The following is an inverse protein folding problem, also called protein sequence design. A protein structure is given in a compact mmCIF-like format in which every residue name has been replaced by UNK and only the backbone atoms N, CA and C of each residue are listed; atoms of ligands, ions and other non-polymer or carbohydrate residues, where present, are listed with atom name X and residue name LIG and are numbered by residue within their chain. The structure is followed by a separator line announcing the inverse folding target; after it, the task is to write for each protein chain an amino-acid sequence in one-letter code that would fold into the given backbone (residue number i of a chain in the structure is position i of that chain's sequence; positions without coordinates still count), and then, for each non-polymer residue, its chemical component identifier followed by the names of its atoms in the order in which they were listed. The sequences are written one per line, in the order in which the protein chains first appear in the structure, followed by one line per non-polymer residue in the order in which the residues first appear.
data_IF_339381044736
#
_entry.id   IF_339381044736
#
_cell.length_a   1.000
_cell.length_b   1.000
_cell.length_c   1.000
_cell.angle_alpha   90.00
_cell.angle_beta   90.00
_cell.angle_gamma   90.00
#
_symmetry.space_group_name_H-M   'P 1'
#
loop_
_entity.id
_entity.type
_entity.pdbx_description
1 polymer ?
#
# COMPACT_ATOMS: atom_id res chain seq x y z
N UNK A 1 -28.11 -40.23 15.17
CA UNK A 1 -27.09 -38.98 15.34
C UNK A 1 -26.23 -38.72 14.06
N UNK A 2 -26.32 -37.83 13.13
CA UNK A 2 -25.08 -37.79 12.20
C UNK A 2 -25.65 -36.40 11.67
N UNK A 3 -24.22 -35.79 12.49
CA UNK A 3 -24.19 -34.32 12.47
C UNK A 3 -24.00 -33.76 11.01
N UNK A 4 -24.91 -33.21 10.42
CA UNK A 4 -24.08 -32.64 9.22
C UNK A 4 -23.62 -31.50 9.07
N UNK A 5 -22.71 -31.75 8.57
CA UNK A 5 -21.11 -30.40 8.77
C UNK A 5 -21.63 -29.24 7.73
N UNK A 6 -21.59 -28.13 8.63
CA UNK A 6 -21.29 -26.75 7.95
C UNK A 6 -20.62 -26.41 6.63
N UNK A 7 -21.36 -27.19 5.43
CA UNK A 7 -20.29 -27.47 4.20
C UNK A 7 -20.09 -25.79 3.63
N UNK A 8 -18.81 -25.06 3.16
CA UNK A 8 -18.73 -24.37 2.18
C UNK A 8 -19.33 -23.21 1.94
N UNK A 9 -19.08 -21.69 2.46
CA UNK A 9 -19.41 -20.72 1.69
C UNK A 9 -19.23 -20.85 0.32
N UNK A 10 -19.44 -21.10 -0.54
CA UNK A 10 -19.35 -21.09 -1.98
C UNK A 10 -18.82 -19.80 -2.33
N UNK A 11 -17.42 -19.82 -2.44
CA UNK A 11 -16.52 -18.89 -3.76
C UNK A 11 -17.16 -19.36 -5.19
N UNK A 12 -18.51 -18.30 -5.49
CA UNK A 12 -18.57 -18.62 -6.85
C UNK A 12 -17.67 -17.57 -7.70
N UNK A 13 -17.02 -19.09 -8.03
CA UNK A 13 -15.53 -18.72 -9.18
C UNK A 13 -16.30 -17.99 -10.32
N UNK A 14 -15.94 -16.38 -10.17
CA UNK A 14 -16.65 -15.30 -11.21
C UNK A 14 -14.99 -15.67 -12.35
N UNK A 15 -15.37 -15.92 -13.30
CA UNK A 15 -14.38 -16.08 -14.72
C UNK A 15 -13.39 -14.54 -14.58
N UNK A 16 -12.53 -14.91 -14.89
CA UNK A 16 -11.24 -14.29 -14.29
C UNK A 16 -10.07 -14.43 -12.91
N UNK A 17 -10.50 -15.60 -12.30
CA UNK A 17 -9.41 -15.77 -11.30
C UNK A 17 -10.08 -14.92 -10.03
N UNK A 18 -10.67 -14.32 -9.57
CA UNK A 18 -11.54 -13.36 -8.64
C UNK A 18 -12.81 -14.61 -7.50
N UNK A 19 -12.68 -13.82 -6.89
CA UNK A 19 -13.22 -15.05 -5.89
C UNK A 19 -14.36 -13.78 -4.85
N UNK A 20 -15.65 -14.22 -4.85
CA UNK A 20 -16.72 -13.59 -4.17
C UNK A 20 -17.14 -13.42 -2.86
N UNK A 21 -16.72 -12.18 -2.01
CA UNK A 21 -17.37 -12.48 -0.69
C UNK A 21 -18.80 -11.83 -0.92
N UNK A 22 -19.71 -12.40 0.33
CA UNK A 22 -20.80 -11.70 0.33
C UNK A 22 -21.08 -11.16 1.65
N UNK A 23 -21.37 -10.17 1.95
CA UNK A 23 -21.92 -9.67 3.52
C UNK A 23 -23.52 -9.01 3.73
N UNK A 24 -24.32 -9.52 4.55
CA UNK A 24 -25.80 -9.29 4.59
C UNK A 24 -25.31 -7.99 5.77
N UNK A 25 -26.08 -6.88 5.67
CA UNK A 25 -26.37 -5.87 6.24
C UNK A 25 -27.83 -5.62 6.09
N UNK A 26 -28.29 -4.64 7.06
CA UNK A 26 -29.71 -4.20 7.39
C UNK A 26 -29.72 -3.26 6.37
N UNK A 27 -31.35 -2.68 6.02
CA UNK A 27 -31.31 -1.73 5.13
C UNK A 27 -30.80 -0.37 5.72
N UNK A 28 -30.74 -0.09 6.67
CA UNK A 28 -30.65 1.27 7.51
C UNK A 28 -28.92 1.15 7.61
N UNK A 29 -28.09 0.11 7.59
CA UNK A 29 -26.61 -0.10 7.66
C UNK A 29 -26.12 -0.08 6.59
N UNK A 30 -26.50 -0.57 5.15
CA UNK A 30 -26.75 -0.15 3.57
C UNK A 30 -26.88 0.94 3.24
N UNK A 31 -27.84 2.14 3.50
CA UNK A 31 -27.72 2.87 2.95
C UNK A 31 -26.90 4.07 3.49
N UNK A 32 -26.53 4.23 5.03
CA UNK A 32 -25.53 4.72 5.69
C UNK A 32 -24.31 4.37 5.09
N UNK A 33 -23.80 3.61 4.89
CA UNK A 33 -22.69 3.34 4.10
C UNK A 33 -22.85 3.39 2.48
N UNK A 34 -23.59 3.59 1.95
CA UNK A 34 -23.61 3.96 0.66
C UNK A 34 -23.62 5.69 0.64
N UNK A 35 -24.46 6.43 1.65
CA UNK A 35 -24.48 7.62 1.60
C UNK A 35 -23.10 8.49 1.58
N UNK A 36 -22.42 7.76 2.59
CA UNK A 36 -20.86 7.69 3.35
C UNK A 36 -20.16 7.53 1.95
N UNK A 37 -20.34 6.91 1.28
CA UNK A 37 -19.55 6.65 -0.16
C UNK A 37 -19.63 7.53 -1.46
N UNK A 38 -20.76 7.66 -1.52
CA UNK A 38 -21.22 8.62 -2.42
C UNK A 38 -20.22 9.69 -2.35
N UNK A 39 -19.90 10.48 -1.07
CA UNK A 39 -19.41 11.53 -0.50
C UNK A 39 -18.11 11.51 -1.24
N UNK A 40 -17.36 10.60 -1.02
CA UNK A 40 -15.85 10.16 -1.82
C UNK A 40 -16.34 9.75 -2.93
N UNK A 41 -17.21 9.52 -3.73
CA UNK A 41 -17.03 9.11 -5.21
C UNK A 41 -16.97 7.31 -5.31
N UNK A 42 -16.91 6.67 -3.86
CA UNK A 42 -16.93 5.41 -4.21
C UNK A 42 -17.93 4.44 -4.21
N UNK A 43 -18.18 3.78 -5.17
CA UNK A 43 -19.03 2.20 -5.25
C UNK A 43 -18.50 1.29 -3.85
N UNK A 44 -20.05 0.92 -3.58
CA UNK A 44 -19.88 0.10 -2.39
C UNK A 44 -19.09 -1.45 -2.50
N UNK A 45 -18.87 -1.96 -3.74
CA UNK A 45 -17.68 -2.56 -4.28
C UNK A 45 -16.15 -2.08 -4.11
N UNK A 46 -16.08 -0.85 -4.63
CA UNK A 46 -14.57 -0.53 -4.41
C UNK A 46 -14.41 0.02 -3.10
N UNK A 47 -15.34 0.14 -2.02
CA UNK A 47 -14.65 0.16 -0.66
C UNK A 47 -14.27 -1.05 0.25
N UNK A 48 -15.61 -2.01 -0.46
CA UNK A 48 -15.32 -3.05 0.67
C UNK A 48 -13.79 -3.62 0.01
N UNK A 49 -13.19 -3.97 -1.38
CA UNK A 49 -12.08 -3.92 -1.74
C UNK A 49 -11.38 -3.30 -1.26
N UNK A 50 -11.01 -2.23 -1.57
CA UNK A 50 -10.15 -1.03 -0.24
C UNK A 50 -9.94 -1.56 0.93
N UNK A 51 -11.39 -2.05 2.06
CA UNK A 51 -11.38 -2.56 3.20
C UNK A 51 -10.55 -3.91 3.21
N UNK A 52 -10.98 -4.82 2.30
CA UNK A 52 -10.22 -6.38 2.67
C UNK A 52 -8.78 -6.41 1.94
N UNK A 53 -8.28 -5.20 0.94
CA UNK A 53 -6.92 -5.07 0.83
C UNK A 53 -5.87 -4.62 2.44
N UNK A 54 -6.75 -4.16 2.81
CA UNK A 54 -5.74 -2.89 4.19
C UNK A 54 -5.85 -4.06 4.72
N UNK A 55 -7.03 -4.68 5.22
CA UNK A 55 -7.09 -6.02 6.40
C UNK A 55 -5.91 -6.67 6.23
N UNK A 56 -5.87 -7.31 4.35
CA UNK A 56 -5.21 -8.76 4.23
C UNK A 56 -3.88 -7.89 3.94
N UNK A 57 -3.34 -6.68 4.45
CA UNK A 57 -2.27 -6.29 4.48
C UNK A 57 -1.32 -5.99 2.67
N UNK A 58 -2.69 -6.21 1.77
CA UNK A 58 -2.00 -5.96 0.34
C UNK A 58 -1.48 -4.56 0.10
N UNK A 59 -0.82 -4.50 -1.36
CA UNK A 59 -0.34 -2.84 -1.56
C UNK A 59 -1.36 -1.95 -2.05
N UNK A 60 -1.78 -1.17 -1.27
CA UNK A 60 -2.04 -0.20 -2.11
C UNK A 60 -1.41 0.74 -1.81
N UNK A 61 -0.41 1.26 -2.87
CA UNK A 61 0.33 2.24 -3.23
C UNK A 61 -0.59 3.66 -2.97
N UNK A 62 -0.87 4.72 -2.15
CA UNK A 62 -1.49 5.71 -2.01
C UNK A 62 -1.25 6.43 -3.20
N UNK A 63 -1.94 8.09 -3.40
CA UNK A 63 -1.33 8.89 -4.18
C UNK A 63 0.11 9.46 -3.45
N UNK A 64 -0.24 9.67 -2.45
CA UNK A 64 1.30 10.10 -1.70
C UNK A 64 2.22 9.64 -1.99
N UNK A 65 2.20 7.95 -1.58
CA UNK A 65 3.39 7.36 -1.76
C UNK A 65 3.76 6.69 -3.29
N UNK A 66 2.65 7.15 -4.27
CA UNK A 66 3.09 7.13 -5.52
C UNK A 66 3.97 8.33 -5.85
N UNK A 67 3.38 9.71 -5.52
CA UNK A 67 4.21 10.43 -5.93
C UNK A 67 5.30 10.58 -5.44
N UNK A 68 5.54 10.36 -4.04
CA UNK A 68 7.11 10.02 -3.61
C UNK A 68 7.69 9.38 -4.18
N UNK A 69 7.57 8.27 -4.84
CA UNK A 69 7.86 6.86 -5.67
C UNK A 69 8.33 7.74 -6.90
N UNK A 70 7.77 8.73 -7.46
CA UNK A 70 7.84 9.34 -9.02
C UNK A 70 8.83 10.23 -8.42
N UNK A 71 8.78 11.16 -7.40
CA UNK A 71 9.55 12.33 -7.05
C UNK A 71 11.18 11.60 -6.80
N UNK A 72 11.31 10.18 -6.22
CA UNK A 72 12.76 9.59 -5.73
C UNK A 72 13.10 9.39 -7.43
N UNK A 73 11.66 8.38 -8.08
CA UNK A 73 12.78 8.04 -9.15
C UNK A 73 13.12 9.40 -10.57
N UNK A 74 12.41 10.60 -10.29
CA UNK A 74 12.98 11.64 -11.07
C UNK A 74 13.95 11.89 -10.32
N UNK A 75 14.53 12.22 -9.03
CA UNK A 75 15.73 12.98 -8.85
C UNK A 75 16.93 11.68 -9.15
N UNK A 76 16.72 10.11 -8.93
CA UNK A 76 17.39 9.29 -9.45
C UNK A 76 17.88 9.77 -11.22
N UNK A 77 17.51 9.81 -11.88
CA UNK A 77 17.21 10.07 -13.50
C UNK A 77 18.30 11.61 -13.39
N UNK A 78 17.75 12.24 -12.74
CA UNK A 78 18.65 13.82 -12.85
C UNK A 78 19.78 13.47 -12.10
N UNK A 79 20.37 12.92 -11.00
CA UNK A 79 21.92 12.69 -10.44
C UNK A 79 22.28 11.91 -11.28
N UNK A 80 21.92 10.89 -12.18
CA UNK A 80 22.24 9.93 -13.14
C UNK A 80 22.45 10.47 -14.06
N UNK A 81 22.31 11.49 -14.81
CA UNK A 81 22.26 12.36 -15.51
C UNK A 81 23.42 13.35 -15.31
N UNK A 82 23.66 13.88 -14.26
CA UNK A 82 24.59 14.88 -14.02
C UNK A 82 26.10 14.19 -13.62
N UNK A 83 25.75 12.87 -13.20
CA UNK A 83 27.28 12.19 -13.23
C UNK A 83 27.65 11.16 -14.01
N UNK A 84 26.48 11.49 -15.37
CA UNK A 84 27.34 11.02 -17.11
C UNK A 84 27.63 11.94 -17.48
N UNK A 85 27.55 13.28 -17.40
CA UNK A 85 27.80 14.25 -17.71
C UNK A 85 29.22 15.00 -17.10
N UNK A 86 29.35 14.55 -15.72
CA UNK A 86 30.64 14.92 -15.23
C UNK A 86 31.73 13.58 -15.61
N UNK A 87 31.33 12.54 -15.74
CA UNK A 87 32.13 11.59 -16.69
C UNK A 87 32.78 11.87 -17.67
N UNK A 88 31.81 12.17 -18.73
CA UNK A 88 32.41 12.79 -19.81
C UNK A 88 33.56 13.61 -19.85
N UNK A 89 32.71 15.49 -19.31
CA UNK A 89 33.70 16.41 -18.96
C UNK A 89 35.16 15.71 -18.40
N UNK A 90 35.25 15.03 -17.10
CA UNK A 90 36.33 14.75 -16.63
C UNK A 90 37.40 13.71 -17.85
N UNK A 91 36.74 12.92 -18.71
CA UNK A 91 37.17 12.18 -19.94
C UNK A 91 38.24 13.33 -21.04
N UNK A 92 37.98 14.46 -20.49
CA UNK A 92 37.77 15.71 -21.80
C UNK A 92 39.40 16.90 -20.85
N UNK A 93 39.26 16.60 -20.15
CA UNK A 93 40.00 18.38 -19.22
C UNK A 93 40.92 17.25 -18.26
N UNK A 94 42.04 17.82 -18.14
CA UNK A 94 43.34 17.50 -17.31
C UNK A 94 42.82 18.13 -16.14
N UNK A 95 42.18 19.03 -15.70
CA UNK A 95 41.61 19.57 -14.54
C UNK A 95 40.14 18.88 -13.90
N UNK A 96 40.25 17.98 -13.75
CA UNK A 96 38.99 16.97 -12.88
C UNK A 96 38.67 17.19 -11.61
N UNK A 97 37.97 18.18 -11.87
CA UNK A 97 37.19 19.03 -10.63
C UNK A 97 36.52 17.77 -9.52
N UNK A 98 37.59 16.93 -8.69
CA UNK A 98 37.30 16.27 -8.06
C UNK A 98 36.40 16.35 -7.08
N UNK A 99 36.27 17.28 -5.95
CA UNK A 99 35.44 17.75 -4.90
C UNK A 99 34.03 17.89 -5.64
N UNK A 100 33.65 18.54 -6.75
CA UNK A 100 32.30 18.52 -7.61
C UNK A 100 31.99 16.86 -7.65
N UNK A 101 32.95 16.07 -8.16
CA UNK A 101 32.44 14.99 -8.25
C UNK A 101 31.75 14.21 -6.96
N UNK A 102 32.70 14.27 -5.79
CA UNK A 102 32.51 13.60 -4.69
C UNK A 102 31.18 14.28 -4.11
N UNK A 103 30.78 15.53 -4.53
CA UNK A 103 29.36 15.90 -3.72
C UNK A 103 28.62 15.46 -4.80
N UNK A 104 28.66 15.46 -6.00
CA UNK A 104 27.45 14.59 -6.51
C UNK A 104 26.74 13.22 -6.23
N UNK A 105 28.39 12.58 -6.12
CA UNK A 105 28.33 10.90 -6.02
C UNK A 105 27.14 11.07 -4.04
N UNK A 106 28.21 11.66 -3.14
CA UNK A 106 27.53 12.03 -1.73
C UNK A 106 25.68 12.07 -2.15
N UNK A 107 25.07 12.93 -2.83
CA UNK A 107 23.66 13.17 -2.68
C UNK A 107 22.93 12.32 -3.56
N UNK A 108 24.12 11.74 -4.46
CA UNK A 108 23.54 10.04 -5.20
C UNK A 108 23.10 9.44 -4.00
N UNK A 109 24.01 8.85 -2.98
CA UNK A 109 23.81 8.17 -2.33
C UNK A 109 22.88 8.39 -1.20
N UNK A 110 22.60 9.35 -1.05
CA UNK A 110 21.22 10.06 0.02
C UNK A 110 19.97 9.50 -0.43
N UNK A 111 19.91 10.12 -1.72
CA UNK A 111 18.72 9.80 -2.93
C UNK A 111 18.42 8.53 -2.72
N UNK A 112 19.88 7.48 -2.85
CA UNK A 112 19.38 6.17 -3.71
C UNK A 112 19.30 5.32 -1.84
N UNK A 113 19.75 5.51 -0.96
CA UNK A 113 19.20 5.32 0.47
C UNK A 113 17.89 5.43 0.65
N UNK A 114 17.41 7.03 0.43
CA UNK A 114 15.98 7.09 1.13
C UNK A 114 15.24 6.47 0.03
N UNK A 115 15.49 5.62 -1.38
CA UNK A 115 14.44 5.05 -2.08
C UNK A 115 14.39 3.50 -1.35
N UNK A 116 15.78 3.26 -1.29
CA UNK A 116 15.74 1.85 -0.58
C UNK A 116 14.78 1.59 0.84
N UNK A 117 15.39 2.66 1.61
CA UNK A 117 13.87 2.80 2.76
C UNK A 117 12.60 2.57 2.22
N UNK A 118 12.52 3.71 1.50
CA UNK A 118 10.89 3.94 0.59
C UNK A 118 10.48 2.36 0.24
N UNK A 119 11.25 1.10 -0.28
CA UNK A 119 11.06 0.13 -1.08
C UNK A 119 10.99 -0.84 -0.07
N UNK A 120 11.85 -0.70 1.08
CA UNK A 120 11.34 -1.71 1.92
C UNK A 120 10.13 -1.26 3.06
N UNK A 121 10.03 -0.27 2.85
CA UNK A 121 8.66 0.09 3.70
C UNK A 121 7.41 -0.92 3.15
N UNK A 122 7.28 -0.15 1.26
CA UNK A 122 6.19 -0.39 0.81
C UNK A 122 6.39 -2.06 0.16
N UNK A 123 7.31 -2.82 0.57
CA UNK A 123 7.38 -4.00 0.13
C UNK A 123 7.12 -5.30 1.49
N UNK A 124 7.70 -4.60 2.50
CA UNK A 124 7.07 -5.37 3.96
C UNK A 124 5.52 -5.39 3.98
N UNK A 125 5.22 -6.27 3.11
CA UNK A 125 3.79 -6.75 3.14
C UNK A 125 3.32 -7.92 4.12
N UNK A 126 4.68 -8.54 5.16
CA UNK A 126 4.09 -9.41 6.18
C UNK A 126 4.05 -8.47 7.34
N UNK A 127 4.78 -7.25 7.47
CA UNK A 127 4.34 -6.43 8.38
C UNK A 127 3.05 -5.88 8.67
N UNK A 128 2.29 -5.17 6.99
CA UNK A 128 1.19 -4.97 6.94
C UNK A 128 0.10 -5.56 7.01
N UNK A 129 0.16 -7.47 7.14
CA UNK A 129 -0.52 -8.09 7.57
C UNK A 129 -0.94 -8.80 8.52
N UNK A 130 0.30 -8.56 9.58
CA UNK A 130 0.38 -8.77 11.22
C UNK A 130 -0.64 -7.06 11.75
N UNK A 131 -0.70 -6.09 10.93
CA UNK A 131 -1.59 -5.12 11.61
C UNK A 131 -2.56 -4.92 11.05
N UNK A 132 -2.57 -5.35 10.00
CA UNK A 132 -4.30 -5.49 9.92
C UNK A 132 -5.33 -6.26 10.28
N UNK A 133 -4.77 -7.79 10.69
CA UNK A 133 -4.95 -8.61 11.40
C UNK A 133 -5.45 -7.89 12.73
N UNK A 134 -4.10 -7.67 13.39
CA UNK A 134 -4.51 -7.30 14.72
C UNK A 134 -5.48 -5.93 15.11
N UNK A 135 -5.64 -5.04 14.49
CA UNK A 135 -6.98 -4.18 13.82
C UNK A 135 -8.23 -5.02 14.08
N UNK A 136 -8.06 -6.29 13.41
CA UNK A 136 -9.35 -7.02 13.31
C UNK A 136 -9.81 -7.83 15.10
N UNK A 137 -8.51 -8.17 15.31
CA UNK A 137 -8.35 -8.37 16.75
C UNK A 137 -9.26 -7.54 17.76
N UNK A 138 -8.69 -6.16 17.69
CA UNK A 138 -8.91 -5.55 18.33
C UNK A 138 -10.91 -5.05 18.07
N UNK A 139 -11.35 -5.13 16.96
CA UNK A 139 -12.84 -4.75 16.59
C UNK A 139 -13.60 -5.79 17.61
N UNK A 140 -13.23 -6.84 17.68
CA UNK A 140 -13.50 -8.31 18.18
C UNK A 140 -13.57 -8.23 19.38
N UNK A 141 -12.41 -7.84 19.97
CA UNK A 141 -12.88 -7.98 21.36
C UNK A 141 -13.35 -6.72 21.96
N UNK A 142 -13.54 -5.07 21.56
CA UNK A 142 -13.98 -4.51 21.99
C UNK A 142 -15.12 -4.72 21.60
N UNK A 143 -16.53 -5.09 20.87
CA UNK A 143 -17.83 -5.44 20.79
C UNK A 143 -18.10 -6.57 22.04
N UNK A 144 -16.88 -7.37 22.26
CA UNK A 144 -17.50 -8.31 23.83
C UNK A 144 -17.66 -7.41 25.19
N UNK A 145 -17.66 -6.20 25.07
CA UNK A 145 -17.55 -5.40 26.22
C UNK A 145 -19.23 -4.76 26.63
N UNK A 146 -19.82 -4.58 25.84
CA UNK A 146 -20.94 -4.19 25.62
C UNK A 146 -22.33 -5.11 25.62
N UNK A 147 -22.50 -6.52 25.74
CA UNK A 147 -23.35 -7.49 25.69
C UNK A 147 -23.15 -8.31 27.14
N UNK A 148 -23.25 -7.49 28.07
CA UNK A 148 -23.54 -7.61 29.46
C UNK A 148 -24.50 -6.76 30.62
N UNK A 149 -24.97 -5.80 30.10
CA UNK A 149 -26.10 -5.11 31.19
C UNK A 149 -27.02 -5.04 29.89
N UNK A 150 -28.27 -5.91 29.75
CA UNK A 150 -29.59 -5.09 30.35
C UNK A 150 -30.54 -7.21 30.00
#
# INVERSE_FOLDING_TARGET
MTRLSKSGSAAIIAQSGYRIISVRLRAAEFDAFSQQLRVLGLTNSMALRIAVRRIGGFIEIGDETRDDLRAITCHIGNIAQALRELSRVANRDATFDIERFERHRQHFGQEFSALDALLRTILNVSRRREDGRRRLQELMQGDSTHEHDH
#
